data_IF_841766159002
#
_entry.id   IF_841766159002
#
_cell.length_a   1.000
_cell.length_b   1.000
_cell.length_c   1.000
_cell.angle_alpha   90.00
_cell.angle_beta   90.00
_cell.angle_gamma   90.00
#
_symmetry.space_group_name_H-M   'P 1'
#
loop_
_entity.id
_entity.type
_entity.pdbx_description
1 polymer ?
#
# COMPACT_ATOMS: atom_id res chain seq x y z
N UNK A 1 12.72 16.30 16.98
CA UNK A 1 12.07 16.41 15.72
C UNK A 1 12.71 15.56 14.54
N UNK A 2 11.62 14.87 13.76
CA UNK A 2 11.98 13.32 13.37
C UNK A 2 11.71 13.87 11.95
N UNK A 3 13.18 13.71 11.02
CA UNK A 3 13.07 13.98 9.61
C UNK A 3 12.14 12.68 8.87
N UNK A 4 11.83 13.40 7.88
CA UNK A 4 11.38 12.17 6.91
C UNK A 4 12.23 12.20 5.85
N UNK A 5 11.97 11.14 4.87
CA UNK A 5 12.89 10.92 3.63
C UNK A 5 13.16 11.92 2.49
N UNK A 6 12.17 13.24 2.32
CA UNK A 6 12.05 13.86 1.74
C UNK A 6 12.87 15.88 1.96
N UNK A 7 13.28 15.39 3.55
CA UNK A 7 14.25 16.39 4.47
C UNK A 7 15.49 16.21 4.59
N UNK A 8 16.19 14.37 3.53
CA UNK A 8 17.31 14.49 3.89
C UNK A 8 17.94 14.56 2.40
N UNK A 9 19.44 15.83 2.82
CA UNK A 9 19.60 15.72 1.29
C UNK A 9 20.49 14.49 0.60
N UNK A 10 20.80 14.67 -0.37
CA UNK A 10 20.99 13.61 -1.21
C UNK A 10 22.71 13.13 -1.28
N UNK A 11 22.79 12.14 -0.62
CA UNK A 11 24.09 11.56 -0.59
C UNK A 11 25.42 11.78 -1.65
N UNK A 12 26.16 12.18 -1.42
CA UNK A 12 27.19 13.02 -1.97
C UNK A 12 27.44 14.03 -2.45
N UNK A 13 26.19 15.09 -2.89
CA UNK A 13 26.06 16.07 -2.85
C UNK A 13 27.04 17.16 -1.80
N UNK A 14 26.95 18.42 -2.31
CA UNK A 14 27.88 19.60 -1.72
C UNK A 14 26.98 19.59 -0.38
N UNK A 15 25.72 19.87 -0.67
CA UNK A 15 24.97 20.01 0.83
C UNK A 15 25.18 18.73 1.80
N UNK A 16 25.20 17.83 1.52
CA UNK A 16 25.39 16.45 2.18
C UNK A 16 26.67 16.54 2.80
N UNK A 17 27.99 16.89 2.05
CA UNK A 17 29.56 17.05 2.01
C UNK A 17 29.60 17.81 3.46
N UNK A 18 28.42 19.05 3.36
CA UNK A 18 28.69 20.17 4.38
C UNK A 18 27.85 19.71 5.69
N UNK A 19 27.73 18.63 5.82
CA UNK A 19 26.92 18.00 7.31
C UNK A 19 28.00 17.69 8.00
N UNK A 20 28.23 18.07 9.34
CA UNK A 20 29.02 17.69 10.15
C UNK A 20 29.25 16.13 10.48
N UNK A 21 30.66 15.08 11.11
CA UNK A 21 30.25 14.00 11.05
C UNK A 21 29.21 13.55 11.50
N UNK A 22 28.82 14.34 12.51
CA UNK A 22 28.43 13.62 13.98
C UNK A 22 26.45 14.07 13.58
N UNK A 23 26.15 14.43 12.70
CA UNK A 23 25.01 15.38 12.23
C UNK A 23 24.15 13.88 11.97
N UNK A 24 23.01 13.36 12.64
CA UNK A 24 22.79 11.99 12.06
C UNK A 24 21.82 12.05 10.84
N UNK A 25 21.86 13.10 10.43
CA UNK A 25 21.19 13.22 8.66
C UNK A 25 22.18 12.56 8.01
N UNK A 26 23.39 12.74 8.34
CA UNK A 26 24.68 12.34 7.26
C UNK A 26 24.60 11.35 7.07
N UNK A 27 24.49 9.91 8.25
CA UNK A 27 24.34 8.50 8.35
C UNK A 27 23.07 8.81 7.45
N UNK A 28 21.80 9.06 7.88
CA UNK A 28 20.36 8.99 7.42
C UNK A 28 20.48 8.70 5.61
N UNK A 29 21.18 9.89 5.01
CA UNK A 29 21.06 10.05 3.43
C UNK A 29 21.72 8.87 3.14
N UNK A 30 23.10 8.49 3.94
CA UNK A 30 24.45 7.47 3.13
C UNK A 30 22.98 5.88 3.55
N UNK A 31 22.75 5.74 4.31
CA UNK A 31 21.64 4.49 4.31
C UNK A 31 20.77 4.15 3.38
N UNK A 32 19.86 5.50 3.43
CA UNK A 32 18.71 5.79 2.28
C UNK A 32 19.54 5.51 1.07
N UNK A 33 20.48 6.09 0.51
CA UNK A 33 21.18 5.70 -0.74
C UNK A 33 21.55 4.00 -0.99
N UNK A 34 22.33 3.77 -0.31
CA UNK A 34 22.86 2.16 0.03
C UNK A 34 21.24 1.49 -0.23
N UNK A 35 20.21 1.80 0.39
CA UNK A 35 19.15 1.15 0.86
C UNK A 35 18.06 1.16 -1.21
N UNK A 36 18.53 2.61 -1.60
CA UNK A 36 18.45 2.35 -2.93
C UNK A 36 18.87 2.10 -4.09
N UNK A 37 19.93 1.73 -4.03
CA UNK A 37 21.12 0.62 -4.36
C UNK A 37 20.81 -0.89 -4.00
N UNK A 38 20.39 -1.19 -2.82
CA UNK A 38 20.01 -2.25 -2.95
C UNK A 38 18.74 -2.75 -3.64
N UNK A 39 17.68 -2.20 -3.56
CA UNK A 39 16.29 -2.47 -3.83
C UNK A 39 16.32 -2.25 -5.70
N UNK A 40 17.03 -1.51 -6.32
CA UNK A 40 16.79 -0.94 -7.38
C UNK A 40 17.83 -1.00 -8.40
N UNK A 41 19.27 -1.72 -7.75
CA UNK A 41 20.66 -1.80 -8.09
C UNK A 41 21.06 -0.55 -9.00
N UNK A 42 21.68 -0.42 -9.79
CA UNK A 42 22.38 0.63 -10.46
C UNK A 42 21.41 1.39 -11.23
N UNK A 43 21.54 3.04 -11.85
CA UNK A 43 20.71 3.67 -12.76
C UNK A 43 19.77 2.78 -13.68
N UNK A 44 20.65 1.96 -14.49
CA UNK A 44 20.27 0.99 -15.26
C UNK A 44 18.87 -0.16 -14.82
N UNK A 45 19.23 -0.32 -13.58
CA UNK A 45 18.43 -0.99 -12.62
C UNK A 45 16.89 -0.38 -12.79
N UNK A 46 17.11 0.98 -11.87
CA UNK A 46 16.24 1.70 -11.78
C UNK A 46 15.44 2.29 -13.26
N UNK A 47 15.85 2.45 -13.79
CA UNK A 47 15.63 3.26 -15.17
C UNK A 47 14.25 1.96 -15.89
N UNK A 48 14.85 0.98 -15.33
CA UNK A 48 14.07 -0.11 -16.42
C UNK A 48 13.21 -0.36 -15.80
N UNK A 49 13.10 -1.16 -13.76
CA UNK A 49 12.43 -0.95 -13.37
C UNK A 49 11.22 0.64 -13.12
N UNK A 50 11.54 1.17 -13.50
CA UNK A 50 10.40 2.52 -13.52
C UNK A 50 9.53 2.59 -15.11
N UNK A 51 10.38 1.95 -15.80
CA UNK A 51 9.78 1.96 -17.44
C UNK A 51 8.50 0.67 -17.27
N UNK A 52 9.02 -0.66 -16.42
CA UNK A 52 8.46 -1.58 -16.55
C UNK A 52 6.82 -1.39 -15.11
N UNK A 53 6.76 -0.12 -14.65
CA UNK A 53 5.67 0.33 -13.51
C UNK A 53 5.16 0.87 -14.20
N UNK A 54 5.81 1.55 -15.21
CA UNK A 54 4.70 2.75 -15.94
C UNK A 54 4.04 1.98 -17.17
N UNK A 55 5.08 1.08 -17.99
CA UNK A 55 3.81 0.45 -19.08
C UNK A 55 2.61 -0.16 -18.33
N UNK A 56 3.02 -0.13 -17.29
CA UNK A 56 1.53 -1.15 -16.24
C UNK A 56 0.53 0.16 -15.89
N UNK A 57 1.31 1.24 -16.01
CA UNK A 57 0.05 2.64 -15.72
C UNK A 57 -0.50 3.22 -17.09
N UNK A 58 0.26 2.68 -18.13
CA UNK A 58 -0.29 3.02 -19.36
C UNK A 58 -1.58 2.20 -19.82
N UNK A 59 -2.59 1.35 -18.79
CA UNK A 59 -4.22 0.87 -19.26
C UNK A 59 -4.60 1.59 -20.47
N UNK A 60 -4.54 1.57 -21.71
CA UNK A 60 -5.12 1.84 -22.65
C UNK A 60 -6.63 2.57 -22.26
N UNK A 61 -7.03 3.81 -22.71
CA UNK A 61 -8.47 3.99 -22.64
C UNK A 61 -9.11 3.05 -23.42
N UNK A 62 -8.68 1.72 -22.85
CA UNK A 62 -9.77 0.70 -23.60
C UNK A 62 -10.70 0.92 -22.62
N UNK A 63 -12.39 1.25 -23.42
CA UNK A 63 -13.28 1.21 -22.32
C UNK A 63 -13.73 -0.01 -22.20
N UNK A 64 -14.11 0.02 -20.80
CA UNK A 64 -14.45 -1.74 -19.85
C UNK A 64 -15.17 -1.96 -20.84
N UNK A 65 -15.25 -3.24 -21.35
CA UNK A 65 -16.18 -3.87 -21.57
C UNK A 65 -17.56 -3.86 -20.62
N UNK A 66 -18.74 -3.55 -20.58
CA UNK A 66 -19.46 -3.10 -19.82
C UNK A 66 -19.32 -4.12 -18.25
N UNK A 67 -19.47 -3.80 -17.23
CA UNK A 67 -19.20 -4.03 -16.07
C UNK A 67 -20.59 -5.16 -15.66
N UNK A 68 -20.13 -6.22 -16.24
CA UNK A 68 -21.24 -7.20 -16.02
C UNK A 68 -21.16 -6.90 -14.14
N UNK A 69 -21.82 -6.47 -13.46
CA UNK A 69 -21.81 -6.79 -11.70
C UNK A 69 -21.82 -8.23 -11.57
N UNK A 70 -21.18 -8.96 -11.36
CA UNK A 70 -21.18 -10.10 -10.52
C UNK A 70 -22.74 -9.77 -9.35
N UNK A 71 -23.33 -10.70 -9.54
CA UNK A 71 -24.82 -10.90 -8.72
C UNK A 71 -24.05 -10.79 -7.11
N UNK A 72 -24.79 -10.21 -6.06
CA UNK A 72 -24.44 -10.06 -5.13
C UNK A 72 -24.12 -11.48 -4.55
N UNK A 73 -23.23 -11.46 -3.54
CA UNK A 73 -22.40 -12.93 -3.06
C UNK A 73 -23.07 -12.95 -1.51
N UNK A 74 -23.51 -14.01 -1.63
CA UNK A 74 -24.80 -13.97 0.02
C UNK A 74 -23.28 -14.44 0.74
N UNK A 75 -22.72 -13.41 1.91
CA UNK A 75 -22.10 -13.86 2.63
C UNK A 75 -21.72 -14.52 3.82
N UNK A 76 -21.00 -15.27 4.26
CA UNK A 76 -20.97 -15.93 5.26
C UNK A 76 -19.85 -16.01 6.38
N UNK A 77 -20.28 -16.05 7.51
CA UNK A 77 -19.12 -15.69 8.60
C UNK A 77 -18.66 -16.76 8.81
N UNK A 78 -17.04 -17.19 8.97
CA UNK A 78 -16.49 -17.75 8.87
C UNK A 78 -16.49 -18.43 10.98
N UNK A 79 -16.16 -19.81 11.14
CA UNK A 79 -16.39 -20.18 12.81
C UNK A 79 -15.16 -19.37 13.23
N UNK A 80 -15.91 -19.26 14.86
CA UNK A 80 -15.13 -18.41 15.38
C UNK A 80 -15.05 -16.99 15.45
N UNK A 81 -15.64 -16.45 14.12
CA UNK A 81 -15.88 -15.00 14.19
C UNK A 81 -17.06 -14.09 15.06
N UNK A 82 -16.58 -13.23 15.89
CA UNK A 82 -17.43 -12.51 16.80
C UNK A 82 -18.98 -11.93 15.72
N UNK A 83 -20.01 -11.96 15.96
CA UNK A 83 -21.29 -11.60 15.14
C UNK A 83 -21.13 -10.54 14.02
N UNK A 84 -21.14 -10.46 13.24
CA UNK A 84 -20.71 -8.86 12.40
C UNK A 84 -22.11 -8.09 11.85
N UNK A 85 -22.10 -7.11 12.21
CA UNK A 85 -23.30 -5.70 12.25
C UNK A 85 -23.51 -6.00 10.27
N UNK A 86 -24.44 -5.76 10.16
CA UNK A 86 -24.78 -5.19 8.77
C UNK A 86 -25.11 -3.87 8.91
N UNK A 87 -23.80 -3.45 7.92
CA UNK A 87 -24.49 -2.00 7.59
C UNK A 87 -25.98 -1.58 7.22
N UNK A 88 -26.52 -0.58 7.32
CA UNK A 88 -27.93 -0.27 7.04
C UNK A 88 -29.32 -1.08 7.55
N UNK A 89 -28.79 -2.12 8.69
CA UNK A 89 -29.57 -3.21 9.68
C UNK A 89 -29.47 -3.07 10.95
N UNK A 90 -29.78 -2.04 11.22
CA UNK A 90 -29.72 -2.16 12.83
C UNK A 90 -30.45 -3.11 12.86
N UNK A 91 -29.45 -3.86 14.65
CA UNK A 91 -29.87 -5.11 14.98
C UNK A 91 -29.65 -6.51 14.17
N UNK A 92 -29.21 -6.26 12.81
CA UNK A 92 -28.98 -7.50 12.41
C UNK A 92 -27.66 -8.03 12.55
N UNK A 93 -26.81 -9.70 12.28
CA UNK A 93 -25.43 -9.99 12.32
C UNK A 93 -25.32 -11.17 11.98
N UNK A 94 -24.32 -10.91 11.08
CA UNK A 94 -23.94 -12.09 10.68
C UNK A 94 -23.38 -13.10 11.48
N UNK A 95 -23.35 -14.42 11.74
CA UNK A 95 -23.20 -15.38 12.98
C UNK A 95 -22.65 -16.47 12.20
N UNK A 96 -21.42 -17.40 12.62
CA UNK A 96 -21.30 -18.24 12.02
C UNK A 96 -22.02 -19.43 12.19
N UNK A 97 -22.89 -19.39 13.42
CA UNK A 97 -23.68 -20.66 14.01
C UNK A 97 -25.16 -20.10 13.17
N UNK A 98 -25.21 -20.95 11.81
CA UNK A 98 -26.91 -21.46 11.08
C UNK A 98 -26.97 -20.49 9.66
N UNK A 99 -27.53 -21.24 9.08
CA UNK A 99 -28.10 -20.95 7.66
C UNK A 99 -29.96 -20.56 8.60
N UNK A 100 -29.76 -20.02 9.76
CA UNK A 100 -31.47 -19.76 10.35
C UNK A 100 -30.97 -17.92 10.62
N UNK A 101 -31.97 -17.71 9.47
CA UNK A 101 -32.22 -15.75 9.45
C UNK A 101 -33.37 -16.06 10.85
N UNK A 102 -33.21 -15.68 12.28
CA UNK A 102 -33.79 -15.10 13.25
C UNK A 102 -34.28 -13.73 12.87
N UNK A 103 -35.92 -13.75 13.01
CA UNK A 103 -36.38 -12.78 12.60
C UNK A 103 -36.81 -12.18 14.39
N UNK A 104 -36.19 -11.33 14.71
CA UNK A 104 -37.15 -10.54 16.03
C UNK A 104 -38.10 -9.79 15.06
N UNK A 105 -39.21 -9.93 15.76
CA UNK A 105 -40.68 -8.94 15.71
C UNK A 105 -40.49 -7.39 16.23
#
# INVERSE_FOLDING_TARGET
MAWTDEDLPIYGTPEWASLGPDDPRRLASALHAAEMWRRFGDEEGLVQWLTDVSRVHTFAKEAPAPYRRRPAHVLRASPGWPPIAVPGRPGAYLTAERDEMRWAA
#
